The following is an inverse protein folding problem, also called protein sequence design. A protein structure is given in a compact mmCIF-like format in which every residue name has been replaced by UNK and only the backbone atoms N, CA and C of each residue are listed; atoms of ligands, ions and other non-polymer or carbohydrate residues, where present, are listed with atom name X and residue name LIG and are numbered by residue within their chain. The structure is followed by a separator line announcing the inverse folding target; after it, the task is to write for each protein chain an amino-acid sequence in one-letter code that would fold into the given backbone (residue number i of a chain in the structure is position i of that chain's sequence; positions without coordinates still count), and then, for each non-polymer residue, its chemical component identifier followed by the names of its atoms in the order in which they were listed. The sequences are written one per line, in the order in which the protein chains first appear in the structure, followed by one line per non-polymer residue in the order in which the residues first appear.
data_IF_196969685914
#
_entry.id   IF_196969685914
#
_cell.length_a   1.000
_cell.length_b   1.000
_cell.length_c   1.000
_cell.angle_alpha   90.00
_cell.angle_beta   90.00
_cell.angle_gamma   90.00
#
_symmetry.space_group_name_H-M   'P 1'
#
loop_
_entity.id
_entity.type
_entity.pdbx_description
1 polymer ?
#
# COMPACT_ATOMS: atom_id res chain seq x y z
N UNK A 1 9.59 -1.62 12.36
CA UNK A 1 8.99 -2.49 11.21
C UNK A 1 9.27 -1.85 9.77
N UNK A 2 8.81 -2.59 8.76
CA UNK A 2 8.96 -2.29 7.60
C UNK A 2 7.44 -1.92 6.69
N UNK A 3 7.41 -1.00 5.55
CA UNK A 3 6.08 -0.63 5.46
C UNK A 3 4.88 -1.30 5.04
N UNK A 4 5.56 -3.25 4.96
CA UNK A 4 4.58 -4.31 4.54
C UNK A 4 3.68 -4.61 5.70
N UNK A 5 4.83 -4.54 6.78
CA UNK A 5 4.28 -5.12 8.26
C UNK A 5 3.27 -4.24 8.51
N UNK A 6 3.38 -2.92 8.26
CA UNK A 6 2.37 -2.00 8.95
C UNK A 6 0.86 -1.67 7.86
N UNK A 7 1.26 -2.65 6.78
CA UNK A 7 0.09 -2.35 5.89
C UNK A 7 -1.14 -3.72 5.77
N UNK A 8 -0.58 -4.38 7.05
CA UNK A 8 -1.40 -5.96 7.52
C UNK A 8 -2.38 -5.67 8.47
N UNK A 9 -2.27 -4.02 8.54
CA UNK A 9 -3.60 -4.01 9.18
C UNK A 9 -4.37 -2.97 8.81
N UNK A 10 -4.63 -2.66 7.35
CA UNK A 10 -5.40 -2.42 6.45
C UNK A 10 -6.55 -3.07 6.17
N UNK A 11 -7.44 -2.70 6.63
CA UNK A 11 -9.15 -2.85 6.17
C UNK A 11 -9.37 -3.12 5.08
N UNK A 12 -10.31 -4.00 4.21
CA UNK A 12 -11.12 -3.58 3.26
C UNK A 12 -12.69 -4.38 3.14
N UNK A 13 -13.47 -4.36 2.21
CA UNK A 13 -14.68 -4.45 2.17
C UNK A 13 -15.04 -5.91 1.40
N UNK A 14 -14.24 -6.54 0.77
CA UNK A 14 -14.54 -7.38 -0.39
C UNK A 14 -14.90 -8.80 0.90
N UNK A 15 -16.04 -9.36 0.06
CA UNK A 15 -16.03 -10.79 0.75
C UNK A 15 -14.83 -11.58 0.40
N UNK A 16 -15.02 -12.25 1.50
CA UNK A 16 -13.78 -13.96 0.80
C UNK A 16 -14.09 -14.89 -0.66
N UNK A 17 -15.24 -14.10 -0.44
CA UNK A 17 -15.22 -15.60 -1.87
C UNK A 17 -14.57 -14.94 -3.24
N UNK A 18 -13.68 -16.01 -4.16
CA UNK A 18 -13.30 -15.17 -5.12
C UNK A 18 -12.55 -14.51 -5.06
N UNK A 19 -11.72 -14.05 -3.96
CA UNK A 19 -10.48 -13.01 -3.14
C UNK A 19 -9.05 -13.81 -4.12
N UNK A 20 -9.04 -13.45 -5.38
CA UNK A 20 -7.87 -13.84 -6.10
C UNK A 20 -6.39 -13.14 -5.58
N UNK A 21 -6.33 -11.53 -5.37
CA UNK A 21 -5.49 -11.17 -4.91
C UNK A 21 -5.39 -10.27 -3.59
N UNK A 22 -4.27 -10.65 -2.64
CA UNK A 22 -4.43 -10.31 -1.72
C UNK A 22 -4.26 -8.73 -1.50
N UNK A 23 -4.82 -7.95 -0.03
CA UNK A 23 -5.04 -6.87 -0.18
C UNK A 23 -3.82 -6.31 0.04
N UNK A 24 -2.61 -6.48 0.98
CA UNK A 24 -0.97 -6.22 0.54
C UNK A 24 -0.35 -6.04 -0.43
N UNK A 25 -0.76 -7.42 -1.18
CA UNK A 25 0.04 -7.47 -1.94
C UNK A 25 -0.46 -5.94 -3.00
N UNK A 26 -1.41 -5.73 -3.50
CA UNK A 26 -1.99 -4.91 -4.31
C UNK A 26 -1.91 -3.69 -3.88
N UNK A 27 -2.07 -3.16 -2.50
CA UNK A 27 -1.56 -2.26 -1.91
C UNK A 27 0.12 -1.51 -2.43
N UNK A 28 0.75 -2.70 -1.74
CA UNK A 28 2.37 -2.61 -2.07
C UNK A 28 2.88 -2.25 -3.51
N UNK A 29 2.12 -3.03 -4.61
CA UNK A 29 2.15 -2.87 -5.58
C UNK A 29 1.93 -1.17 -6.38
N UNK A 30 0.81 -0.73 -5.68
CA UNK A 30 0.33 0.34 -6.02
C UNK A 30 0.82 1.98 -5.37
N UNK A 31 1.47 1.41 -4.42
CA UNK A 31 2.44 2.56 -3.40
C UNK A 31 3.62 2.75 -4.41
N UNK A 32 4.59 1.24 -4.91
CA UNK A 32 5.57 1.45 -5.52
C UNK A 32 5.55 2.00 -6.66
N UNK A 33 4.61 1.96 -7.41
CA UNK A 33 4.27 2.35 -8.97
C UNK A 33 4.48 3.49 -9.00
N UNK A 34 3.53 4.26 -8.24
CA UNK A 34 2.97 5.89 -7.63
C UNK A 34 4.99 6.94 -7.32
N UNK A 35 5.68 5.75 -6.82
CA UNK A 35 6.70 6.31 -6.17
C UNK A 35 7.84 6.24 -7.61
N UNK A 36 7.09 5.45 -8.26
CA UNK A 36 8.01 5.21 -9.71
C UNK A 36 7.35 6.64 -10.85
N UNK A 37 6.67 7.22 -10.21
CA UNK A 37 5.68 8.01 -11.26
C UNK A 37 4.62 7.68 -11.85
N UNK A 38 4.30 6.84 -11.37
CA UNK A 38 2.71 6.55 -12.27
C UNK A 38 1.32 6.75 -11.87
N UNK A 39 0.81 7.29 -12.90
CA UNK A 39 -0.39 8.83 -13.19
C UNK A 39 -1.94 7.81 -12.84
N UNK A 40 -1.62 6.52 -13.34
CA UNK A 40 -3.06 5.76 -13.44
C UNK A 40 -2.73 4.01 -13.32
N UNK A 41 -4.32 3.80 -13.56
CA UNK A 41 -4.57 2.06 -13.46
C UNK A 41 -3.62 1.59 -14.32
N UNK A 42 -3.71 1.93 -15.48
CA UNK A 42 -2.99 1.10 -16.35
C UNK A 42 -1.77 1.59 -16.18
N UNK A 43 -1.26 2.51 -15.81
CA UNK A 43 0.52 2.74 -15.53
C UNK A 43 0.66 1.76 -14.44
N UNK A 44 0.32 1.72 -13.06
CA UNK A 44 0.23 0.81 -12.15
C UNK A 44 0.40 -0.74 -12.89
N UNK A 45 -0.85 -1.29 -13.29
CA UNK A 45 -0.27 -2.22 -13.93
C UNK A 45 0.71 -2.68 -15.13
N UNK A 46 1.46 -1.79 -16.23
CA UNK A 46 2.50 -1.79 -16.77
C UNK A 46 3.67 -1.84 -15.48
N UNK A 47 3.97 -0.74 -14.74
CA UNK A 47 4.72 -1.32 -13.92
C UNK A 47 4.23 -2.39 -12.95
N UNK A 48 3.92 -2.84 -12.76
CA UNK A 48 3.50 -4.64 -11.92
C UNK A 48 4.25 -5.63 -13.01
N UNK A 49 3.82 -4.91 -14.29
CA UNK A 49 3.63 -6.28 -15.19
C UNK A 49 5.62 -6.51 -15.34
N UNK A 50 5.85 -4.79 -15.82
CA UNK A 50 7.43 -4.92 -15.97
C UNK A 50 8.37 -5.01 -14.83
N UNK A 51 8.29 -4.75 -13.43
CA UNK A 51 8.54 -5.09 -12.18
C UNK A 51 8.31 -6.64 -11.40
N UNK A 52 7.46 -7.55 -11.86
CA UNK A 52 7.01 -8.49 -11.55
C UNK A 52 8.34 -9.25 -10.70
N UNK A 53 9.40 -9.41 -11.14
CA UNK A 53 10.07 -10.13 -10.57
C UNK A 53 10.87 -9.41 -9.19
N UNK A 54 11.32 -7.99 -9.30
CA UNK A 54 11.54 -7.39 -7.98
C UNK A 54 10.61 -7.29 -7.32
N UNK A 55 9.60 -7.23 -7.33
CA UNK A 55 7.74 -7.34 -6.47
C UNK A 55 8.05 -8.61 -5.69
N UNK A 56 8.02 -9.64 -6.38
CA UNK A 56 8.24 -10.70 -5.73
C UNK A 56 9.35 -11.22 -5.00
N UNK A 57 10.26 -10.53 -4.84
CA UNK A 57 11.53 -10.67 -3.60
C UNK A 57 10.72 -9.86 -1.83
N UNK A 58 9.52 -9.22 -2.03
CA UNK A 58 8.91 -9.04 -1.12
C UNK A 58 7.63 -8.84 -0.72
N UNK A 59 7.01 -9.42 -1.68
CA UNK A 59 5.31 -10.25 -1.47
C UNK A 59 4.92 -11.38 -2.58
N UNK A 60 4.13 -12.25 -2.46
CA UNK A 60 4.60 -13.74 -3.55
C UNK A 60 3.55 -12.97 -4.84
N UNK A 61 2.76 -12.65 -4.70
CA UNK A 61 1.91 -12.22 -5.86
C UNK A 61 1.43 -13.75 -6.71
N UNK A 62 0.64 -14.50 -5.34
CA UNK A 62 0.38 -15.80 -5.74
C UNK A 62 -0.97 -15.93 -6.69
N UNK A 63 -1.44 -14.79 -7.22
CA UNK A 63 -2.28 -14.97 -8.86
C UNK A 63 -1.93 -14.16 -9.84
N UNK A 64 -0.67 -13.47 -9.70
CA UNK A 64 0.54 -13.01 -10.78
C UNK A 64 0.03 -10.97 -9.95
N UNK A 65 0.57 -10.17 -11.32
CA UNK A 65 0.18 -8.89 -11.45
C UNK A 65 -1.36 -8.77 -11.24
N UNK A 66 -2.19 -8.04 -10.93
CA UNK A 66 -3.88 -7.71 -10.92
C UNK A 66 -3.78 -7.07 -12.32
N UNK A 67 -5.26 -6.81 -12.82
CA UNK A 67 -5.17 -5.72 -13.98
C UNK A 67 -5.71 -4.89 -13.38
N UNK A 68 -5.61 -3.42 -14.34
CA UNK A 68 -6.09 -2.29 -14.02
C UNK A 68 -7.77 -1.95 -13.50
N UNK A 69 -8.42 -2.87 -13.75
CA UNK A 69 -9.66 -3.11 -13.30
C UNK A 69 -9.76 -3.39 -12.16
N UNK A 70 -9.43 -4.34 -11.61
CA UNK A 70 -8.77 -5.28 -10.59
C UNK A 70 -8.49 -4.43 -9.50
N UNK A 71 -7.29 -4.11 -10.14
CA UNK A 71 -6.56 -2.71 -9.20
C UNK A 71 -7.29 -2.01 -8.49
N UNK A 72 -8.26 -1.06 -9.38
CA UNK A 72 -9.06 0.40 -8.82
C UNK A 72 -10.29 -0.43 -8.19
N UNK A 73 -10.47 -1.72 -8.61
CA UNK A 73 -11.76 -2.48 -7.65
C UNK A 73 -11.41 -3.14 -6.65
N UNK A 74 -10.54 -3.38 -5.91
CA UNK A 74 -9.65 -3.45 -4.58
C UNK A 74 -8.95 -2.20 -3.84
N UNK A 75 -8.57 -1.19 -4.94
CA UNK A 75 -8.47 -0.38 -3.46
C UNK A 75 -10.13 0.38 -3.18
N UNK A 76 -11.13 0.43 -4.38
CA UNK A 76 -12.06 0.97 -4.11
C UNK A 76 -12.75 0.44 -2.67
N UNK A 77 -12.46 -1.06 -2.15
CA UNK A 77 -13.09 -1.25 -0.98
C UNK A 77 -12.10 -1.23 0.66
N UNK A 78 -10.65 -0.64 -0.03
CA UNK A 78 -10.01 -0.31 1.60
C UNK A 78 -11.00 0.89 2.07
N UNK A 79 -10.37 0.45 3.47
CA UNK A 79 -10.91 1.36 4.65
C UNK A 79 -10.05 2.17 4.51
N UNK A 80 -10.63 3.41 4.02
CA UNK A 80 -9.18 4.46 3.81
C UNK A 80 -8.63 5.10 4.83
N UNK A 81 -9.03 5.14 5.93
CA UNK A 81 -9.20 5.93 7.72
C UNK A 81 -7.56 4.38 8.09
N UNK A 82 -7.65 3.31 7.98
CA UNK A 82 -7.75 2.16 7.80
C UNK A 82 -5.83 2.36 7.21
N UNK A 83 -5.50 2.47 5.73
CA UNK A 83 -4.83 2.52 5.08
C UNK A 83 -3.90 3.87 5.42
N UNK A 84 -4.66 5.11 5.89
CA UNK A 84 -3.82 6.89 6.06
C UNK A 84 -3.14 6.06 7.52
N UNK A 85 -3.61 5.70 8.67
CA UNK A 85 -3.19 5.19 9.76
C UNK A 85 -1.91 4.40 9.62
N UNK A 86 -2.23 2.99 8.81
CA UNK A 86 -1.18 2.11 8.52
C UNK A 86 0.39 2.87 7.89
N UNK A 87 -0.08 3.83 7.14
CA UNK A 87 1.14 4.73 6.52
C UNK A 87 1.56 6.19 7.35
N UNK A 88 1.02 6.45 8.24
CA UNK A 88 1.64 7.41 9.46
C UNK A 88 1.76 7.00 10.40
N UNK A 89 1.79 5.61 11.05
CA UNK A 89 2.33 4.73 11.65
C UNK A 89 3.93 4.07 11.25
N UNK A 90 3.73 4.33 10.20
CA UNK A 90 5.12 3.76 9.28
C UNK A 90 6.15 4.92 9.08
N UNK A 91 5.29 5.96 8.74
CA UNK A 91 6.53 7.13 8.53
C UNK A 91 6.72 7.88 9.89
N UNK A 92 6.08 7.70 10.89
CA UNK A 92 6.22 8.21 12.29
C UNK A 92 7.25 7.07 13.02
N UNK A 93 6.97 5.97 13.00
CA UNK A 93 8.72 5.71 13.16
C UNK A 93 9.64 5.49 12.66
N UNK A 94 9.48 5.69 11.14
CA UNK A 94 11.05 6.15 10.55
C UNK A 94 11.37 7.69 11.10
N UNK A 95 10.52 8.42 11.34
CA UNK A 95 10.60 10.05 11.79
C UNK A 95 11.40 10.10 13.75
N UNK A 96 10.98 8.71 14.21
CA UNK A 96 11.43 9.07 15.36
C UNK A 96 12.53 8.01 15.63
N UNK A 97 12.72 7.18 14.69
CA UNK A 97 14.33 6.75 14.81
C UNK A 97 15.50 7.42 13.99
N UNK A 98 14.79 8.80 13.14
CA UNK A 98 15.65 10.05 12.72
C UNK A 98 15.85 11.43 13.51
N UNK A 99 15.23 11.02 14.82
CA UNK A 99 14.83 12.30 15.90
C UNK A 99 14.05 13.29 15.72
N UNK A 100 13.25 13.08 14.26
CA UNK A 100 12.34 14.30 14.01
C UNK A 100 11.13 13.90 14.30
N UNK A 101 10.69 15.26 14.68
CA UNK A 101 8.86 15.45 15.50
C UNK A 101 7.77 14.41 14.80
N UNK A 102 7.29 14.23 15.34
CA UNK A 102 5.85 12.94 15.05
C UNK A 102 5.11 14.07 14.11
N UNK A 103 4.09 13.50 13.51
CA UNK A 103 3.26 13.87 12.30
C UNK A 103 1.82 13.51 13.12
N UNK A 104 1.02 14.09 13.44
CA UNK A 104 -0.37 14.03 13.99
C UNK A 104 -1.38 13.98 12.70
N UNK A 105 -2.24 12.67 13.03
CA UNK A 105 -3.75 12.58 11.80
C UNK A 105 -4.34 14.15 11.54
N UNK A 106 -4.45 14.89 12.80
CA UNK A 106 -5.34 15.94 12.58
C UNK A 106 -4.08 17.22 11.79
N UNK A 107 -3.01 16.72 11.72
CA UNK A 107 -2.27 17.94 10.93
C UNK A 107 -1.75 19.10 11.79
N UNK A 108 -2.02 18.49 13.17
CA UNK A 108 -1.58 19.46 14.38
C UNK A 108 -0.16 18.59 14.93
N UNK A 109 1.17 19.20 14.75
CA UNK A 109 2.15 18.96 15.07
C UNK A 109 2.34 19.20 16.95
N UNK A 110 1.95 18.12 17.03
CA UNK A 110 2.61 18.37 18.99
C UNK A 110 4.34 18.81 19.00
N UNK A 111 4.20 19.96 19.35
CA UNK A 111 5.79 20.38 19.95
C UNK A 111 5.30 20.19 21.20
N UNK A 112 6.52 19.26 21.05
CA UNK A 112 7.54 18.90 22.33
C UNK A 112 8.32 19.76 22.48
#
# INVERSE_FOLDING_TARGET
MNLIEHLTVVEETRSDINKKHDLVDVIFLVISAIMAGAEGWQDIQLYGESKEGWLRQYRPFKNGIPKRHTIARILKSVVAESLLEALLNWVNEQRHTAGKQVIALDGINKSG
#
